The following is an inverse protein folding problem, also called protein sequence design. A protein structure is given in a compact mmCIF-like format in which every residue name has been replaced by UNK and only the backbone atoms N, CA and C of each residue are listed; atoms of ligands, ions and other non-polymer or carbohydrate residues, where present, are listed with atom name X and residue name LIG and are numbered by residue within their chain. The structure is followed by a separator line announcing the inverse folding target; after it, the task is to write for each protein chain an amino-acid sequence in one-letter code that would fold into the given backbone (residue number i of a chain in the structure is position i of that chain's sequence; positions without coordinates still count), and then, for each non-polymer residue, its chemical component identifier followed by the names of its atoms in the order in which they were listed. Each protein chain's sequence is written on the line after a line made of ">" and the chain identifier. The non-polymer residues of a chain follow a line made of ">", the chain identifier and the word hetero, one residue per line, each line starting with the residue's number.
data_IF_424849062255
#
_entry.id   IF_424849062255
#
_cell.length_a   1.000
_cell.length_b   1.000
_cell.length_c   1.000
_cell.angle_alpha   90.00
_cell.angle_beta   90.00
_cell.angle_gamma   90.00
#
_symmetry.space_group_name_H-M   'P 1'
#
loop_
_entity.id
_entity.type
_entity.pdbx_description
1 polymer ?
#
# COMPACT_ATOMS: atom_id res chain seq x y z
N UNK A 1 -68.08 35.65 19.81
CA UNK A 1 -67.99 34.46 18.70
C UNK A 1 -66.98 35.04 17.49
N UNK A 2 -65.80 34.86 17.07
CA UNK A 2 -64.81 33.68 17.09
C UNK A 2 -63.42 34.17 16.91
N UNK A 3 -62.93 32.88 17.45
CA UNK A 3 -61.38 32.59 17.59
C UNK A 3 -60.77 33.33 16.16
N UNK A 4 -59.28 33.40 16.63
CA UNK A 4 -58.45 33.52 16.05
C UNK A 4 -57.10 32.25 15.99
N UNK A 5 -56.80 31.85 15.53
CA UNK A 5 -55.50 30.60 15.60
C UNK A 5 -54.11 30.52 16.07
N UNK A 6 -54.14 29.69 17.30
CA UNK A 6 -52.13 29.57 17.92
C UNK A 6 -51.72 29.02 16.03
N UNK A 7 -51.03 29.30 15.51
CA UNK A 7 -50.00 28.84 14.34
C UNK A 7 -48.97 28.44 15.30
N UNK A 8 -48.35 27.40 15.55
CA UNK A 8 -47.08 26.71 16.16
C UNK A 8 -46.39 26.77 14.90
N UNK A 9 -45.28 27.11 14.54
CA UNK A 9 -44.42 26.72 13.31
C UNK A 9 -43.29 25.87 14.49
N UNK A 10 -43.05 24.50 14.52
CA UNK A 10 -42.05 23.85 14.50
C UNK A 10 -41.23 24.18 13.50
N UNK A 11 -39.88 24.60 13.52
CA UNK A 11 -39.18 24.19 12.50
C UNK A 11 -37.83 23.47 13.10
N UNK A 12 -38.11 22.41 12.67
CA UNK A 12 -36.58 21.05 12.75
C UNK A 12 -35.91 21.22 11.78
N UNK A 13 -34.94 21.60 12.15
CA UNK A 13 -33.64 21.90 11.43
C UNK A 13 -32.70 20.29 11.88
N UNK A 14 -32.89 19.40 10.85
CA UNK A 14 -32.28 18.32 10.80
C UNK A 14 -30.66 18.86 10.70
N UNK A 15 -30.03 18.51 11.15
CA UNK A 15 -28.46 18.70 10.87
C UNK A 15 -28.24 17.87 10.14
N UNK A 16 -27.60 17.57 8.73
CA UNK A 16 -27.29 16.64 7.79
C UNK A 16 -26.07 15.68 8.43
N UNK A 17 -26.21 14.41 8.82
CA UNK A 17 -25.67 12.98 8.68
C UNK A 17 -24.36 13.40 7.76
N UNK A 18 -23.29 13.47 8.46
CA UNK A 18 -21.86 13.87 7.67
C UNK A 18 -21.38 12.15 7.53
N UNK A 19 -21.95 11.56 6.54
CA UNK A 19 -22.06 10.39 5.77
C UNK A 19 -20.46 10.44 5.42
N UNK A 20 -19.52 10.47 6.18
CA UNK A 20 -17.98 10.14 5.56
C UNK A 20 -18.20 8.74 4.88
N UNK A 21 -17.84 8.80 3.53
CA UNK A 21 -18.09 7.20 3.21
C UNK A 21 -16.68 6.40 3.26
N UNK A 22 -17.40 5.62 3.38
CA UNK A 22 -16.46 3.89 4.09
C UNK A 22 -15.29 4.40 3.36
N UNK A 23 -14.38 4.21 3.90
CA UNK A 23 -12.84 4.15 3.29
C UNK A 23 -13.27 2.48 2.92
N UNK A 24 -13.42 2.62 1.56
CA UNK A 24 -12.54 0.84 1.12
C UNK A 24 -11.80 1.16 0.86
N UNK A 25 -10.59 -0.01 1.58
CA UNK A 25 -10.29 -0.56 1.82
C UNK A 25 -9.46 -1.30 0.18
N UNK A 26 -9.60 -0.31 -0.68
CA UNK A 26 -9.91 -1.12 -1.89
C UNK A 26 -8.31 -1.90 -2.32
N UNK A 27 -8.90 -3.46 -2.47
CA UNK A 27 -7.11 -3.96 -3.00
C UNK A 27 -7.52 -3.90 -4.47
N UNK A 28 -6.19 -3.21 -4.89
CA UNK A 28 -6.49 -2.98 -6.61
C UNK A 28 -5.64 -4.07 -7.34
N UNK A 29 -6.57 -4.51 -8.41
CA UNK A 29 -5.51 -5.15 -9.08
C UNK A 29 -5.06 -4.25 -10.02
N UNK A 30 -3.76 -4.44 -10.53
CA UNK A 30 -2.48 -4.00 -11.31
C UNK A 30 -2.07 -5.16 -12.09
N UNK A 31 -1.95 -5.14 -13.81
CA UNK A 31 -1.75 -5.77 -14.77
C UNK A 31 -0.19 -4.95 -15.14
N UNK A 32 0.99 -5.96 -14.86
CA UNK A 32 2.13 -5.46 -15.47
C UNK A 32 2.21 -5.22 -17.12
N UNK A 33 2.88 -4.19 -17.58
CA UNK A 33 3.31 -4.19 -19.04
C UNK A 33 3.68 -5.54 -20.16
N UNK A 34 4.23 -6.65 -19.30
CA UNK A 34 3.96 -7.86 -19.05
C UNK A 34 2.54 -8.71 -19.32
N UNK A 35 1.49 -7.93 -19.04
CA UNK A 35 -0.02 -8.66 -19.04
C UNK A 35 -0.09 -9.62 -17.90
N UNK A 36 0.89 -9.56 -16.63
CA UNK A 36 0.49 -10.08 -15.28
C UNK A 36 -0.67 -9.15 -14.52
N UNK A 37 -1.59 -10.12 -13.83
CA UNK A 37 -2.48 -9.40 -13.27
C UNK A 37 -2.42 -9.53 -11.32
N UNK A 38 -1.79 -8.50 -10.87
CA UNK A 38 -1.38 -8.80 -9.00
C UNK A 38 -2.25 -7.91 -8.72
N UNK A 39 -2.36 -8.54 -6.95
CA UNK A 39 -3.49 -7.11 -6.57
C UNK A 39 -2.93 -7.15 -5.45
N UNK A 40 -2.51 -5.80 -5.15
CA UNK A 40 -1.79 -4.44 -4.39
C UNK A 40 -2.77 -4.24 -2.88
N UNK A 41 -3.23 -5.44 -2.36
CA UNK A 41 -3.46 -5.34 -0.70
C UNK A 41 -2.21 -4.44 -0.06
N UNK A 42 -2.94 -3.37 0.70
CA UNK A 42 -1.90 -2.39 1.66
C UNK A 42 -1.00 -3.29 2.15
N UNK A 43 0.18 -2.72 2.10
CA UNK A 43 1.46 -3.86 2.71
C UNK A 43 1.04 -3.59 4.73
N UNK A 44 0.40 -2.79 5.05
CA UNK A 44 0.04 -2.65 6.69
C UNK A 44 -0.68 -3.82 6.80
N UNK A 45 -1.80 -4.20 5.77
CA UNK A 45 -2.40 -5.38 6.22
C UNK A 45 -1.96 -6.36 6.02
N UNK A 46 -1.31 -6.47 5.52
CA UNK A 46 -0.42 -8.20 5.55
C UNK A 46 0.25 -8.45 6.66
N UNK A 47 0.17 -9.88 7.23
CA UNK A 47 0.93 -10.26 8.40
C UNK A 47 2.41 -10.68 7.19
N UNK A 48 3.74 -10.91 8.57
CA UNK A 48 4.80 -11.09 7.97
C UNK A 48 4.68 -12.41 6.80
N UNK A 49 4.11 -13.55 7.13
CA UNK A 49 4.12 -14.60 6.04
C UNK A 49 3.73 -13.98 4.81
N UNK A 50 2.66 -13.47 4.72
CA UNK A 50 1.69 -13.05 3.72
C UNK A 50 2.71 -11.58 3.04
N UNK A 51 3.26 -10.81 3.45
CA UNK A 51 4.72 -10.02 3.45
C UNK A 51 5.58 -10.51 2.08
N UNK A 52 5.99 -11.67 2.85
CA UNK A 52 7.10 -12.47 2.04
C UNK A 52 6.68 -13.29 0.82
N UNK A 53 5.51 -13.84 0.90
CA UNK A 53 4.58 -14.67 -0.33
C UNK A 53 4.57 -13.35 -1.24
N UNK A 54 3.87 -12.08 -0.74
CA UNK A 54 3.63 -11.02 -1.77
C UNK A 54 5.03 -10.63 -2.45
N UNK A 55 6.11 -10.40 -1.40
CA UNK A 55 7.52 -10.28 -2.35
C UNK A 55 8.12 -11.29 -3.65
N UNK A 56 7.59 -12.41 -3.14
CA UNK A 56 7.69 -13.78 -3.86
C UNK A 56 6.67 -13.69 -5.23
N UNK A 57 5.80 -13.30 -5.36
CA UNK A 57 4.57 -13.04 -6.16
C UNK A 57 5.25 -11.53 -7.20
N UNK A 58 5.44 -10.56 -6.83
CA UNK A 58 5.49 -9.62 -7.27
C UNK A 58 7.22 -9.83 -8.25
N UNK A 59 8.34 -10.71 -7.66
CA UNK A 59 9.47 -10.86 -7.91
C UNK A 59 9.11 -12.19 -9.39
N UNK A 60 7.84 -13.08 -8.86
CA UNK A 60 7.51 -14.15 -10.44
C UNK A 60 6.89 -13.35 -11.59
N UNK A 61 6.10 -12.33 -11.34
CA UNK A 61 6.13 -11.38 -12.80
C UNK A 61 7.39 -10.46 -13.56
N UNK A 62 8.43 -11.13 -13.31
CA UNK A 62 9.67 -10.62 -13.83
C UNK A 62 9.51 -9.43 -14.65
N UNK A 63 9.01 -8.37 -13.91
CA UNK A 63 8.76 -7.04 -14.23
C UNK A 63 9.90 -6.41 -14.50
N UNK A 64 10.82 -6.42 -13.50
CA UNK A 64 11.86 -5.49 -13.83
C UNK A 64 13.51 -6.68 -14.04
N UNK A 65 13.05 -7.66 -13.72
CA UNK A 65 13.78 -8.81 -13.63
C UNK A 65 15.43 -8.51 -13.05
N UNK A 66 16.65 -8.38 -13.11
CA UNK A 66 17.61 -8.50 -12.51
C UNK A 66 18.09 -6.88 -12.06
N UNK A 67 17.15 -5.76 -12.72
CA UNK A 67 17.54 -4.38 -13.21
C UNK A 67 16.91 -3.69 -11.37
N UNK A 68 17.84 -2.87 -10.86
CA UNK A 68 17.04 -1.74 -9.73
C UNK A 68 15.73 -1.24 -9.91
N UNK A 69 15.29 -1.16 -11.04
CA UNK A 69 14.10 -0.40 -11.14
C UNK A 69 13.57 -1.52 -12.12
N UNK A 70 11.79 -0.91 -12.52
CA UNK A 70 11.35 -1.04 -13.60
C UNK A 70 11.79 -1.44 -15.08
N UNK A 71 11.30 -2.59 -16.07
CA UNK A 71 11.76 -2.08 -17.48
C UNK A 71 10.96 -1.28 -18.36
N UNK A 72 9.88 -1.60 -17.81
CA UNK A 72 8.71 -0.53 -18.22
C UNK A 72 8.46 0.24 -17.44
N UNK A 73 8.21 1.91 -17.77
CA UNK A 73 7.61 3.01 -16.86
C UNK A 73 6.48 2.86 -16.27
N UNK A 74 5.51 2.15 -17.38
CA UNK A 74 4.20 1.64 -16.28
C UNK A 74 4.22 0.69 -15.68
N UNK A 75 5.39 0.10 -14.71
CA UNK A 75 5.51 -0.68 -14.11
C UNK A 75 6.15 0.45 -12.70
N UNK A 76 5.73 1.28 -12.46
CA UNK A 76 6.38 2.45 -11.69
C UNK A 76 5.82 2.33 -10.64
N UNK A 77 3.96 2.36 -10.55
CA UNK A 77 3.31 1.89 -9.22
C UNK A 77 3.67 0.60 -8.89
N UNK A 78 4.05 -0.49 -9.17
CA UNK A 78 4.28 -1.68 -8.99
C UNK A 78 5.58 -1.44 -8.03
N UNK A 79 6.73 -0.89 -8.85
CA UNK A 79 7.58 -0.85 -8.03
C UNK A 79 8.00 -0.50 -6.88
N UNK A 80 6.93 0.80 -6.52
CA UNK A 80 6.81 1.58 -5.56
C UNK A 80 5.98 1.15 -4.11
N UNK A 81 5.01 0.36 -4.97
CA UNK A 81 4.37 -0.76 -4.25
C UNK A 81 4.98 -1.96 -3.51
N UNK A 82 6.17 -2.63 -4.01
CA UNK A 82 7.05 -3.78 -3.72
C UNK A 82 8.24 -3.14 -2.79
N UNK A 83 8.53 -1.44 -3.20
CA UNK A 83 9.51 -1.18 -1.83
C UNK A 83 8.48 -1.02 -0.69
N UNK A 84 7.04 -0.64 -0.50
CA UNK A 84 6.48 -0.71 0.62
C UNK A 84 6.18 -1.71 1.67
N UNK A 85 5.95 -3.04 0.59
CA UNK A 85 6.08 -4.70 0.92
C UNK A 85 7.06 -4.95 1.38
N UNK A 86 8.63 -4.37 0.78
CA UNK A 86 10.06 -4.96 1.30
C UNK A 86 10.15 -3.98 2.81
N UNK A 87 9.73 -2.76 2.85
CA UNK A 87 10.35 -1.90 3.87
C UNK A 87 9.49 -2.31 4.72
N UNK A 88 8.45 -2.53 4.79
CA UNK A 88 7.10 -3.01 5.90
C UNK A 88 8.23 -4.73 6.44
N UNK A 89 8.14 -5.29 5.53
CA UNK A 89 8.80 -6.80 5.91
C UNK A 89 10.11 -6.80 6.82
N UNK A 90 11.07 -5.54 5.82
CA UNK A 90 12.56 -6.00 6.91
C UNK A 90 12.55 -5.11 8.16
N UNK A 91 11.62 -3.80 8.11
CA UNK A 91 11.47 -3.20 9.24
C UNK A 91 10.79 -4.03 10.27
N UNK A 92 9.46 -4.74 9.73
CA UNK A 92 8.31 -5.32 11.14
C UNK A 92 8.67 -6.74 11.33
N UNK A 93 9.48 -7.92 10.45
CA UNK A 93 9.73 -8.69 10.73
C UNK A 93 10.92 -9.68 10.59
N UNK A 94 12.08 -8.57 10.41
CA UNK A 94 13.32 -8.67 10.65
C UNK A 94 13.91 -9.76 11.15
N UNK A 95 13.45 -10.05 12.33
CA UNK A 95 13.94 -11.25 12.93
C UNK A 95 13.58 -12.65 12.58
N UNK A 96 12.81 -12.87 11.55
CA UNK A 96 12.14 -13.98 10.67
C UNK A 96 13.04 -14.46 9.64
N UNK A 97 14.41 -13.20 9.53
CA UNK A 97 15.03 -13.65 8.11
C UNK A 97 16.34 -14.22 8.19
N UNK A 98 16.59 -14.61 9.73
CA UNK A 98 18.05 -14.96 9.64
C UNK A 98 18.70 -16.34 9.05
N UNK A 99 17.96 -16.69 8.25
CA UNK A 99 18.43 -17.98 7.10
C UNK A 99 18.67 -17.54 6.48
N UNK A 100 18.29 -16.61 5.53
CA UNK A 100 18.92 -16.05 3.96
C UNK A 100 19.97 -15.09 3.84
N UNK A 101 20.89 -15.79 4.21
CA UNK A 101 22.48 -15.30 3.76
C UNK A 101 22.15 -14.02 3.11
N UNK A 102 22.89 -12.73 3.25
CA UNK A 102 23.49 -11.46 2.83
C UNK A 102 22.13 -10.47 2.53
N UNK A 103 22.04 -9.60 3.67
CA UNK A 103 21.75 -7.98 3.43
C UNK A 103 22.45 -7.29 2.56
N UNK A 104 23.25 -8.14 1.90
CA UNK A 104 23.89 -7.35 0.44
C UNK A 104 23.09 -7.68 -1.13
N UNK A 105 22.22 -9.06 -0.69
CA UNK A 105 21.15 -9.06 -1.77
C UNK A 105 20.02 -7.96 -1.37
N UNK A 106 19.87 -8.19 -0.41
CA UNK A 106 18.49 -6.69 0.29
C UNK A 106 19.21 -5.27 0.01
N UNK A 107 18.87 -4.74 -0.81
CA UNK A 107 19.33 -3.09 -1.18
C UNK A 107 20.23 -3.55 -2.88
N UNK A 108 19.83 -4.21 -3.75
CA UNK A 108 20.02 -3.74 -4.80
C UNK A 108 19.69 -2.67 -5.56
N UNK A 109 19.98 -1.42 -5.15
CA UNK A 109 19.23 0.05 -5.61
C UNK A 109 19.87 0.82 -4.46
N UNK A 110 21.04 0.77 -4.16
CA UNK A 110 21.98 2.27 -3.54
C UNK A 110 21.53 2.49 -2.15
N UNK A 111 22.21 2.04 -1.26
CA UNK A 111 22.19 2.83 -0.04
C UNK A 111 23.75 3.57 -0.12
N UNK A 112 23.63 5.15 -0.68
CA UNK A 112 24.83 5.62 -0.47
C UNK A 112 25.39 5.78 1.13
N UNK A 113 25.73 5.38 1.70
CA UNK A 113 26.64 5.53 3.53
C UNK A 113 26.87 6.93 3.29
N UNK A 114 26.82 8.02 4.05
CA UNK A 114 26.92 9.23 4.14
C UNK A 114 28.68 9.33 5.06
N UNK A 115 29.72 9.08 4.01
CA UNK A 115 31.22 9.24 4.09
C UNK A 115 31.26 10.13 5.62
N UNK A 116 31.17 9.13 7.07
CA UNK A 116 31.75 10.15 7.81
C UNK A 116 33.88 10.45 7.57
N UNK A 117 33.79 10.77 7.45
CA UNK A 117 35.64 10.92 7.10
C UNK A 117 36.25 11.92 8.11
N UNK A 118 36.78 11.31 9.18
CA UNK A 118 37.74 11.39 9.89
C UNK A 118 38.37 13.02 9.63
#
# INVERSE_FOLDING_TARGET
>A
MTAIKRFLIAAAILAPLATAPPMLRAQDTFVTSGGIAIRLAPATQLSCPELLAKIDEIDATGYRGLRAGPRDPRDRRLFEYESAVSNRYYSSCGATGANRTSATEILRGGFKPRATSN
#
